data_IF_600135809620
#
_entry.id   IF_600135809620
#
_cell.length_a   1.000
_cell.length_b   1.000
_cell.length_c   1.000
_cell.angle_alpha   90.00
_cell.angle_beta   90.00
_cell.angle_gamma   90.00
#
_symmetry.space_group_name_H-M   'P 1'
#
loop_
_entity.id
_entity.type
_entity.pdbx_description
1 polymer ?
#
# COMPACT_ATOMS: atom_id res chain seq x y z
N UNK A 1 21.26 16.45 16.71
CA UNK A 1 22.48 16.58 15.90
C UNK A 1 23.18 17.74 15.05
N UNK A 2 22.34 18.45 13.78
CA UNK A 2 22.60 19.51 13.04
C UNK A 2 23.19 21.01 13.96
N UNK A 3 22.52 20.18 15.55
CA UNK A 3 22.92 21.69 16.71
C UNK A 3 24.16 21.50 17.20
N UNK A 4 24.55 20.03 16.75
CA UNK A 4 26.31 20.05 17.59
C UNK A 4 25.94 19.46 18.92
N UNK A 5 24.46 18.95 19.26
CA UNK A 5 24.36 18.57 20.54
C UNK A 5 24.56 16.84 20.50
N UNK A 6 25.18 16.15 21.34
CA UNK A 6 26.05 14.99 21.23
C UNK A 6 24.65 14.08 21.78
N UNK A 7 24.42 13.62 20.41
CA UNK A 7 22.81 12.38 21.06
C UNK A 7 23.13 10.98 20.64
N UNK A 8 22.56 9.97 21.68
CA UNK A 8 22.10 8.60 21.15
C UNK A 8 21.21 8.67 21.17
N UNK A 9 21.64 7.61 19.55
CA UNK A 9 20.37 7.21 18.90
C UNK A 9 19.99 6.08 19.51
N UNK A 10 18.84 5.78 19.69
CA UNK A 10 18.17 4.27 19.46
C UNK A 10 16.54 4.09 18.86
N UNK A 11 16.93 3.58 17.39
CA UNK A 11 15.91 2.76 16.69
C UNK A 11 15.24 1.88 17.20
N UNK A 12 13.81 1.85 17.49
CA UNK A 12 12.84 0.79 17.25
C UNK A 12 12.21 0.50 16.19
N UNK A 13 12.38 -1.02 15.45
CA UNK A 13 11.93 -1.39 14.17
C UNK A 13 11.23 -2.38 14.37
N UNK A 14 10.11 -2.98 13.93
CA UNK A 14 9.75 -4.50 13.64
C UNK A 14 10.43 -4.89 12.12
N UNK A 15 10.59 -4.17 11.41
CA UNK A 15 11.12 -4.76 9.96
C UNK A 15 12.49 -3.66 9.83
N UNK A 16 13.63 -3.84 10.23
CA UNK A 16 14.78 -2.92 9.89
C UNK A 16 15.63 -2.66 8.25
N UNK A 17 14.79 -3.69 7.83
CA UNK A 17 15.05 -3.65 6.33
C UNK A 17 14.06 -4.06 5.37
N UNK A 18 13.29 -2.80 4.51
CA UNK A 18 12.06 -2.66 3.84
C UNK A 18 12.22 -4.19 2.77
N UNK A 19 12.80 -3.20 1.52
CA UNK A 19 13.59 -3.47 0.49
C UNK A 19 14.63 -3.55 -0.07
N UNK A 20 15.55 -3.20 0.65
CA UNK A 20 17.48 -3.14 0.75
C UNK A 20 17.63 -2.49 1.47
N UNK A 21 19.21 -3.46 1.74
CA UNK A 21 20.16 -3.46 2.92
C UNK A 21 20.27 -1.83 2.80
N UNK A 22 20.25 -1.03 2.35
CA UNK A 22 20.34 0.63 2.30
C UNK A 22 19.59 1.08 3.26
N UNK A 23 18.24 0.72 3.45
CA UNK A 23 17.40 1.16 4.37
C UNK A 23 18.14 0.87 5.69
N UNK A 24 18.46 -0.23 6.14
CA UNK A 24 19.29 -0.50 7.32
C UNK A 24 20.42 0.45 7.30
N UNK A 25 21.17 0.87 6.03
CA UNK A 25 22.79 1.41 5.99
C UNK A 25 21.60 3.04 6.72
N UNK A 26 21.39 3.20 5.76
CA UNK A 26 20.87 4.83 6.49
C UNK A 26 20.59 5.04 7.42
N UNK A 27 19.58 4.22 8.08
CA UNK A 27 19.68 4.18 9.60
C UNK A 27 20.45 4.26 10.55
N UNK A 28 21.64 3.56 10.45
CA UNK A 28 23.06 3.59 10.88
C UNK A 28 23.62 5.17 10.85
N UNK A 29 23.50 5.42 9.72
CA UNK A 29 23.96 6.74 9.29
C UNK A 29 23.44 8.09 10.18
N UNK A 30 22.32 7.88 10.45
CA UNK A 30 21.77 8.24 11.70
C UNK A 30 22.48 8.71 13.06
N UNK A 31 23.07 7.47 13.28
CA UNK A 31 23.92 7.25 14.68
C UNK A 31 25.15 7.90 14.91
N UNK A 32 25.75 7.65 13.38
CA UNK A 32 27.36 8.35 13.41
C UNK A 32 27.50 9.48 12.66
N UNK A 33 26.30 10.24 12.52
CA UNK A 33 26.33 11.52 11.42
C UNK A 33 26.83 12.05 10.66
N UNK A 34 26.75 10.43 9.53
CA UNK A 34 27.30 9.89 8.04
C UNK A 34 28.97 10.19 8.18
N UNK A 35 29.48 9.97 9.25
CA UNK A 35 31.24 9.46 9.09
C UNK A 35 31.09 8.21 9.21
N UNK A 36 31.18 7.30 8.33
CA UNK A 36 31.47 5.58 8.57
C UNK A 36 32.77 5.56 9.46
N UNK A 37 33.45 6.26 8.91
CA UNK A 37 35.14 6.32 9.69
C UNK A 37 35.08 5.97 11.14
N UNK A 38 34.36 6.49 11.81
CA UNK A 38 34.00 6.77 13.04
C UNK A 38 33.57 5.11 13.65
N UNK A 39 32.79 4.27 13.01
CA UNK A 39 32.17 3.31 13.27
C UNK A 39 33.15 1.82 13.03
N UNK A 40 33.61 2.54 11.74
CA UNK A 40 34.92 1.23 11.37
C UNK A 40 35.77 1.48 12.09
N UNK A 41 36.62 2.27 12.64
CA UNK A 41 37.41 2.16 13.97
C UNK A 41 36.86 1.50 15.28
N UNK A 42 35.98 1.95 15.62
CA UNK A 42 34.94 1.31 16.15
C UNK A 42 34.70 -0.41 16.56
N UNK A 43 34.22 -0.49 15.62
CA UNK A 43 33.93 -2.15 15.49
C UNK A 43 35.39 -3.07 15.15
N UNK A 44 36.20 -1.81 14.90
CA UNK A 44 37.31 -2.70 13.85
C UNK A 44 37.43 -3.81 13.09
N UNK A 45 36.46 -3.65 12.43
CA UNK A 45 35.66 -4.49 11.35
C UNK A 45 36.81 -4.32 9.97
N UNK A 46 37.09 -4.93 9.40
CA UNK A 46 38.57 -5.06 8.43
C UNK A 46 38.35 -4.52 6.69
N UNK A 47 36.57 -4.05 6.95
CA UNK A 47 36.19 -3.45 5.58
C UNK A 47 35.30 -2.13 5.65
N UNK A 48 34.90 -1.25 5.52
CA UNK A 48 34.11 -0.23 5.36
C UNK A 48 32.93 -0.80 5.42
N UNK A 49 32.06 -0.42 6.04
CA UNK A 49 30.57 -0.25 6.24
C UNK A 49 29.69 -0.06 4.55
N UNK A 50 30.28 0.68 3.88
CA UNK A 50 29.66 0.84 2.54
C UNK A 50 29.62 -0.63 1.80
N UNK A 51 31.23 -1.02 1.57
CA UNK A 51 31.28 -2.09 1.04
C UNK A 51 31.02 -3.72 1.38
N UNK A 52 30.91 -3.62 2.72
CA UNK A 52 30.12 -4.38 3.63
C UNK A 52 28.11 -4.81 2.49
N UNK A 53 28.05 -3.34 2.88
CA UNK A 53 26.42 -3.40 2.22
C UNK A 53 25.96 -3.08 1.04
N UNK A 54 27.06 -3.06 0.54
CA UNK A 54 27.25 -3.14 -1.34
C UNK A 54 27.65 -4.64 -1.72
N UNK A 55 28.50 -5.37 -1.11
CA UNK A 55 28.45 -6.93 -1.03
C UNK A 55 27.46 -7.93 -0.89
N UNK A 56 26.61 -7.44 0.59
CA UNK A 56 25.08 -8.16 1.09
C UNK A 56 24.05 -7.48 0.20
N UNK A 57 23.99 -6.60 -0.24
CA UNK A 57 23.37 -6.17 -1.78
C UNK A 57 23.51 -7.18 -2.73
N UNK A 58 24.82 -7.43 -3.61
CA UNK A 58 24.61 -7.93 -4.32
C UNK A 58 24.24 -9.12 -3.91
N UNK A 59 24.40 -9.89 -3.06
CA UNK A 59 24.35 -11.21 -2.84
C UNK A 59 22.86 -11.10 -2.90
N UNK A 60 22.09 -10.54 -1.81
CA UNK A 60 21.00 -10.67 -2.20
C UNK A 60 19.92 -10.37 -3.41
N UNK A 61 20.39 -9.51 -4.94
CA UNK A 61 20.21 -9.47 -5.66
C UNK A 61 20.44 -10.38 -6.55
N UNK A 62 21.51 -11.50 -6.37
CA UNK A 62 22.06 -12.79 -6.99
C UNK A 62 21.12 -13.55 -6.75
N UNK A 63 20.66 -13.96 -5.16
CA UNK A 63 19.74 -14.84 -4.68
C UNK A 63 18.24 -14.35 -5.26
N UNK A 64 17.63 -12.93 -5.74
CA UNK A 64 16.39 -12.66 -5.43
C UNK A 64 16.40 -13.43 -6.95
N UNK A 65 17.50 -13.77 -7.94
CA UNK A 65 16.76 -13.84 -9.49
C UNK A 65 16.82 -15.23 -9.54
N UNK A 66 16.92 -16.20 -8.62
CA UNK A 66 17.14 -17.37 -8.38
C UNK A 66 15.64 -18.17 -8.44
N UNK A 67 15.17 -19.54 -9.23
CA UNK A 67 14.03 -19.61 -9.64
C UNK A 67 13.59 -20.20 -7.93
N UNK A 68 11.78 -19.72 -7.93
CA UNK A 68 11.28 -19.75 -6.36
C UNK A 68 12.08 -21.07 -5.51
N UNK A 69 12.33 -22.47 -6.29
CA UNK A 69 12.41 -23.23 -5.41
C UNK A 69 13.73 -23.19 -5.04
N UNK A 70 14.77 -22.57 -5.59
CA UNK A 70 16.12 -22.45 -4.92
C UNK A 70 16.17 -21.00 -4.36
N UNK A 71 15.47 -20.38 -3.95
CA UNK A 71 14.95 -19.32 -3.45
C UNK A 71 14.87 -19.29 -1.69
N UNK A 72 15.65 -20.01 -1.05
CA UNK A 72 15.51 -20.79 0.49
C UNK A 72 16.69 -19.81 1.44
N UNK A 73 16.29 -19.75 2.64
CA UNK A 73 17.01 -18.78 3.62
C UNK A 73 18.87 -18.98 3.77
N UNK A 74 18.38 -20.47 4.19
CA UNK A 74 19.79 -20.61 3.91
C UNK A 74 20.98 -20.95 2.98
N UNK A 75 19.96 -20.43 1.81
CA UNK A 75 21.38 -20.45 0.90
C UNK A 75 21.61 -18.75 0.13
N UNK A 76 20.23 -17.95 1.23
CA UNK A 76 20.49 -16.27 1.50
C UNK A 76 21.92 -15.99 2.08
N UNK A 77 21.70 -16.95 3.20
CA UNK A 77 22.57 -16.45 4.55
C UNK A 77 24.29 -17.58 3.91
N UNK A 78 24.50 -18.36 3.52
CA UNK A 78 25.49 -18.45 2.70
C UNK A 78 25.97 -17.39 1.85
N UNK A 79 25.53 -17.17 1.04
CA UNK A 79 25.79 -15.63 0.16
C UNK A 79 25.93 -14.63 0.47
N UNK A 80 25.81 -14.08 2.02
CA UNK A 80 26.13 -12.88 2.76
C UNK A 80 27.60 -13.20 3.18
N UNK A 81 28.38 -12.23 3.46
CA UNK A 81 29.41 -12.10 4.26
C UNK A 81 29.88 -12.16 5.58
N UNK A 82 30.54 -12.96 5.77
CA UNK A 82 30.73 -13.25 7.90
C UNK A 82 30.40 -11.86 8.66
N UNK A 83 31.34 -10.27 7.87
CA UNK A 83 31.65 -9.12 7.95
C UNK A 83 29.60 -8.37 8.14
N UNK A 84 29.04 -8.63 7.79
CA UNK A 84 27.51 -8.21 7.59
C UNK A 84 27.07 -8.82 8.54
N UNK A 85 27.05 -10.31 8.62
CA UNK A 85 26.57 -10.66 10.30
C UNK A 85 27.19 -9.93 11.69
N UNK A 86 28.68 -10.04 11.62
CA UNK A 86 29.42 -9.22 12.83
C UNK A 86 29.03 -7.64 12.72
N UNK A 87 29.22 -6.67 11.73
CA UNK A 87 28.20 -5.79 11.67
C UNK A 87 26.14 -5.58 12.06
N UNK A 88 26.14 -6.57 11.74
CA UNK A 88 24.34 -6.77 12.65
C UNK A 88 24.67 -6.95 13.92
N UNK A 89 25.46 -8.09 14.72
CA UNK A 89 25.51 -8.26 16.00
C UNK A 89 26.26 -6.63 16.68
N UNK A 90 26.78 -6.26 16.23
CA UNK A 90 27.43 -5.05 16.99
C UNK A 90 26.48 -3.68 17.10
N UNK A 91 25.57 -3.90 16.02
CA UNK A 91 24.73 -2.34 15.97
C UNK A 91 23.08 -2.82 15.99
N UNK A 92 22.59 -3.93 16.55
CA UNK A 92 21.32 -4.59 16.36
C UNK A 92 20.70 -5.11 17.64
N UNK A 93 20.13 -5.27 18.52
CA UNK A 93 19.53 -5.65 19.54
C UNK A 93 18.34 -6.48 18.71
N UNK A 94 18.23 -7.77 18.02
CA UNK A 94 17.33 -8.87 17.74
C UNK A 94 16.81 -9.68 18.50
N UNK A 95 15.05 -9.74 18.67
CA UNK A 95 14.81 -10.34 19.39
C UNK A 95 13.28 -11.35 18.46
N UNK A 96 13.79 -12.73 18.45
CA UNK A 96 12.93 -13.13 17.89
C UNK A 96 11.74 -13.93 18.95
N UNK A 97 10.75 -14.80 18.48
CA UNK A 97 9.66 -15.31 19.40
C UNK A 97 10.55 -16.52 19.71
N UNK A 98 11.34 -17.13 18.94
CA UNK A 98 12.37 -18.32 19.22
C UNK A 98 13.19 -18.13 20.23
N UNK A 99 13.85 -16.91 20.44
CA UNK A 99 14.93 -16.09 21.17
C UNK A 99 14.45 -15.73 22.60
N UNK A 100 12.86 -15.08 22.41
CA UNK A 100 11.96 -14.96 23.60
C UNK A 100 11.83 -16.25 24.75
N UNK A 101 11.19 -16.96 24.33
CA UNK A 101 10.68 -18.33 24.55
C UNK A 101 11.70 -19.36 25.07
N UNK A 102 13.37 -19.02 24.54
CA UNK A 102 14.55 -20.10 24.91
C UNK A 102 14.95 -19.21 26.51
N UNK A 103 14.96 -17.86 26.39
CA UNK A 103 15.97 -17.00 27.02
C UNK A 103 15.87 -16.58 27.87
N UNK A 104 13.98 -16.19 28.15
CA UNK A 104 13.31 -15.15 28.77
C UNK A 104 12.41 -15.99 29.94
N UNK A 105 11.86 -15.54 30.78
CA UNK A 105 10.51 -16.28 31.80
C UNK A 105 9.45 -15.32 31.03
N UNK A 106 8.55 -16.40 30.52
CA UNK A 106 7.02 -15.63 29.44
C UNK A 106 5.78 -16.28 30.64
N UNK A 107 6.00 -16.27 31.30
CA UNK A 107 5.00 -16.32 32.76
C UNK A 107 3.59 -15.24 32.21
N UNK A 108 4.53 -14.11 32.34
CA UNK A 108 4.00 -12.48 32.02
C UNK A 108 3.33 -12.67 30.73
N UNK A 109 3.77 -12.90 29.44
CA UNK A 109 3.93 -12.58 28.28
C UNK A 109 2.59 -13.73 28.07
N UNK A 110 2.83 -15.37 28.44
CA UNK A 110 2.13 -15.61 27.70
C UNK A 110 2.47 -17.36 26.92
N UNK A 111 1.50 -17.94 25.91
CA UNK A 111 2.40 -18.68 25.23
C UNK A 111 1.60 -18.21 23.94
N UNK A 112 2.86 -17.86 22.62
CA UNK A 112 2.95 -17.22 21.52
C UNK A 112 1.55 -18.14 20.84
N UNK A 113 0.99 -17.79 20.44
CA UNK A 113 0.19 -17.89 19.35
C UNK A 113 0.29 -19.20 18.17
N UNK A 114 -0.14 -20.26 17.77
CA UNK A 114 0.28 -21.47 17.05
C UNK A 114 0.50 -20.55 15.62
N UNK A 115 1.47 -20.74 14.87
CA UNK A 115 1.34 -20.50 13.58
C UNK A 115 1.47 -21.44 12.18
N UNK A 116 0.30 -21.61 11.38
CA UNK A 116 0.57 -22.28 10.40
C UNK A 116 1.56 -21.96 9.33
N UNK A 117 1.43 -22.45 8.22
CA UNK A 117 2.09 -21.68 6.71
C UNK A 117 0.98 -20.71 6.03
N UNK A 118 1.47 -19.78 5.31
CA UNK A 118 0.99 -19.12 4.28
C UNK A 118 -0.07 -19.82 3.39
N UNK A 119 -1.26 -19.69 2.97
CA UNK A 119 -2.07 -19.80 2.03
C UNK A 119 -2.28 -19.17 0.97
N UNK A 120 -1.76 -18.89 0.05
CA UNK A 120 -2.23 -18.54 -1.25
C UNK A 120 -3.66 -18.65 -1.90
N UNK A 121 -4.55 -17.93 -2.00
CA UNK A 121 -5.57 -17.51 -2.64
C UNK A 121 -5.59 -17.17 -4.07
N UNK A 122 -6.13 -17.57 -5.07
CA UNK A 122 -6.33 -16.83 -6.56
C UNK A 122 -7.79 -17.06 -6.76
N UNK A 123 -9.08 -16.75 -6.51
CA UNK A 123 -9.93 -16.75 -7.10
C UNK A 123 -10.34 -16.39 -8.19
N UNK A 124 -11.21 -16.98 -9.03
CA UNK A 124 -12.00 -16.38 -10.44
C UNK A 124 -12.13 -14.26 -9.83
N UNK A 125 -12.37 -14.18 -10.93
CA UNK A 125 -13.11 -12.55 -10.93
C UNK A 125 -14.34 -12.54 -10.63
N UNK A 126 -15.72 -13.71 -11.26
CA UNK A 126 -16.56 -13.87 -10.92
C UNK A 126 -17.46 -15.12 -11.45
N UNK A 127 -18.51 -15.69 -10.96
CA UNK A 127 -19.02 -16.68 -11.20
C UNK A 127 -20.08 -16.58 -12.36
N UNK A 128 -20.49 -15.69 -12.64
CA UNK A 128 -21.44 -15.34 -13.07
C UNK A 128 -21.10 -15.52 -15.12
N UNK A 129 -19.90 -15.43 -15.41
CA UNK A 129 -20.00 -15.92 -16.51
C UNK A 129 -18.66 -16.43 -16.76
N UNK A 130 -17.87 -17.11 -17.72
CA UNK A 130 -16.39 -17.65 -17.64
C UNK A 130 -16.07 -16.66 -18.62
N UNK A 131 -16.23 -16.28 -19.34
CA UNK A 131 -15.67 -15.48 -20.30
C UNK A 131 -15.11 -13.69 -19.95
N UNK A 132 -15.67 -13.15 -18.90
CA UNK A 132 -15.06 -12.11 -17.70
C UNK A 132 -14.26 -12.46 -17.05
N UNK A 133 -12.92 -12.56 -17.29
CA UNK A 133 -11.26 -12.69 -16.70
C UNK A 133 -10.86 -11.39 -16.23
N UNK A 134 -9.44 -11.95 -14.82
CA UNK A 134 -8.49 -10.86 -15.30
C UNK A 134 -7.39 -10.60 -16.65
N UNK A 135 -7.55 -11.36 -17.30
CA UNK A 135 -7.04 -11.45 -18.56
C UNK A 135 -7.56 -10.30 -19.80
N UNK A 136 -9.37 -10.37 -19.73
CA UNK A 136 -9.55 -9.98 -20.48
C UNK A 136 -9.37 -7.91 -20.23
N UNK A 137 -9.81 -7.99 -18.85
CA UNK A 137 -9.51 -6.67 -18.29
C UNK A 137 -8.50 -6.25 -18.61
N UNK A 138 -7.39 -6.87 -17.88
CA UNK A 138 -5.91 -6.32 -18.54
C UNK A 138 -5.77 -6.08 -19.83
N UNK A 139 -6.33 -6.86 -21.21
CA UNK A 139 -6.29 -6.52 -22.90
C UNK A 139 -6.87 -4.70 -22.37
N UNK A 140 -7.98 -4.88 -22.08
CA UNK A 140 -8.91 -3.63 -22.36
C UNK A 140 -7.98 -2.81 -21.22
N UNK A 141 -7.45 -2.78 -20.58
CA UNK A 141 -6.32 -1.60 -19.74
C UNK A 141 -5.25 -1.48 -20.67
N UNK A 142 -4.90 -2.35 -21.68
CA UNK A 142 -3.26 -2.01 -22.00
C UNK A 142 -3.68 -1.03 -23.31
N UNK A 143 -5.24 -1.07 -24.04
CA UNK A 143 -5.79 -0.03 -25.00
C UNK A 143 -5.72 1.34 -24.45
N UNK A 144 -5.72 1.46 -23.12
CA UNK A 144 -5.77 2.65 -22.87
C UNK A 144 -4.25 3.72 -23.21
N UNK A 145 -5.14 4.88 -23.50
CA UNK A 145 -3.78 5.73 -23.50
C UNK A 145 -3.20 6.50 -22.06
N UNK A 146 -4.77 6.76 -21.38
CA UNK A 146 -4.71 7.40 -19.52
C UNK A 146 -4.14 9.26 -20.15
N UNK A 147 -4.37 9.56 -21.15
CA UNK A 147 -4.19 10.90 -22.05
C UNK A 147 -4.84 12.01 -21.18
N UNK A 148 -5.46 11.41 -20.13
CA UNK A 148 -5.46 12.95 -18.74
C UNK A 148 -4.71 12.89 -17.53
N UNK A 149 -3.83 12.03 -17.92
CA UNK A 149 -2.16 12.12 -16.83
C UNK A 149 -1.42 13.02 -18.01
N UNK A 150 -1.28 12.99 -19.37
CA UNK A 150 -0.63 13.11 -19.77
C UNK A 150 -1.02 14.39 -20.80
N UNK A 151 -1.14 15.23 -20.51
CA UNK A 151 -1.64 16.65 -21.26
C UNK A 151 -0.62 17.14 -22.02
N UNK A 152 0.62 17.16 -21.43
CA UNK A 152 1.94 17.55 -21.97
C UNK A 152 2.32 17.27 -23.04
N UNK A 153 1.68 15.93 -23.70
CA UNK A 153 2.10 15.54 -24.59
C UNK A 153 1.52 16.61 -25.75
N UNK A 154 0.57 16.55 -25.60
CA UNK A 154 -0.42 17.71 -26.19
C UNK A 154 0.01 19.10 -26.85
N UNK A 155 0.85 19.51 -25.98
CA UNK A 155 1.58 21.02 -25.82
C UNK A 155 2.10 21.20 -27.51
N UNK A 156 2.02 22.67 -28.14
CA UNK A 156 2.41 22.58 -29.41
C UNK A 156 4.11 22.67 -29.64
N UNK A 157 5.00 22.56 -29.69
CA UNK A 157 6.94 22.45 -29.78
C UNK A 157 6.57 23.70 -29.23
N UNK A 158 6.22 24.76 -30.41
CA UNK A 158 6.35 26.05 -30.26
C UNK A 158 6.04 26.95 -28.91
N UNK A 159 5.71 26.52 -27.88
CA UNK A 159 5.52 26.96 -25.94
C UNK A 159 5.84 25.88 -25.42
N UNK A 160 6.32 24.72 -26.18
CA UNK A 160 6.95 23.84 -24.99
C UNK A 160 8.01 24.50 -23.76
N UNK A 161 9.04 25.05 -24.58
CA UNK A 161 9.81 25.35 -23.55
C UNK A 161 9.29 26.32 -22.66
N UNK A 162 8.42 27.06 -22.80
CA UNK A 162 8.04 28.01 -21.84
C UNK A 162 7.29 27.15 -20.15
N UNK A 163 6.72 26.09 -21.06
CA UNK A 163 6.39 25.20 -19.65
C UNK A 163 7.84 24.51 -18.98
N UNK A 164 8.41 24.02 -19.45
CA UNK A 164 10.08 23.24 -18.78
C UNK A 164 10.57 24.20 -18.16
N UNK A 165 10.74 25.63 -18.31
CA UNK A 165 11.13 27.16 -17.56
C UNK A 165 11.01 27.23 -16.40
N UNK A 166 9.29 26.71 -16.20
CA UNK A 166 8.50 27.28 -14.72
C UNK A 166 8.89 25.72 -14.12
N UNK A 167 9.54 24.56 -14.13
CA UNK A 167 9.74 23.41 -13.42
C UNK A 167 10.81 23.71 -12.77
N UNK A 168 11.88 24.21 -12.79
CA UNK A 168 13.13 23.99 -12.39
C UNK A 168 13.14 23.56 -10.89
N UNK A 169 13.51 22.65 -10.87
CA UNK A 169 14.14 21.97 -9.33
C UNK A 169 13.96 20.37 -9.13
N UNK A 170 13.00 19.74 -10.21
CA UNK A 170 12.74 18.17 -10.41
C UNK A 170 14.01 17.56 -10.75
N UNK A 171 14.53 17.93 -11.90
CA UNK A 171 15.70 17.18 -12.52
C UNK A 171 15.22 16.21 -13.74
N UNK A 172 13.54 16.01 -13.73
CA UNK A 172 12.86 15.16 -14.65
C UNK A 172 12.24 16.42 -15.69
N UNK A 173 12.24 15.66 -17.06
CA UNK A 173 11.68 16.68 -18.28
C UNK A 173 9.95 16.47 -18.25
N UNK A 174 8.61 17.33 -18.34
CA UNK A 174 7.56 17.50 -18.20
C UNK A 174 7.11 15.70 -18.70
N UNK A 175 7.90 15.08 -19.96
CA UNK A 175 7.33 14.46 -20.67
C UNK A 175 7.75 13.03 -19.73
N UNK A 176 9.02 13.11 -19.10
CA UNK A 176 9.28 11.95 -18.43
C UNK A 176 8.77 11.93 -17.11
N UNK A 177 7.86 12.61 -16.48
CA UNK A 177 7.63 12.59 -15.14
C UNK A 177 5.88 12.04 -16.09
N UNK A 178 5.06 12.62 -16.86
CA UNK A 178 4.17 12.39 -17.76
C UNK A 178 4.29 10.62 -17.45
N UNK A 179 5.17 10.34 -18.48
CA UNK A 179 4.73 8.82 -18.77
C UNK A 179 5.04 7.96 -17.94
N UNK A 180 5.92 8.07 -16.77
CA UNK A 180 6.25 7.80 -15.47
C UNK A 180 4.99 7.38 -14.35
N UNK A 181 3.87 8.70 -14.91
CA UNK A 181 2.74 8.78 -13.81
C UNK A 181 1.69 7.74 -15.08
N UNK A 182 1.77 7.88 -15.99
CA UNK A 182 0.79 6.97 -16.95
C UNK A 182 1.12 5.19 -16.52
N UNK A 183 2.31 5.20 -16.67
CA UNK A 183 3.11 3.80 -16.25
C UNK A 183 2.45 3.62 -14.89
N UNK A 184 2.62 4.57 -13.85
CA UNK A 184 2.11 4.32 -12.54
C UNK A 184 0.54 3.98 -12.51
N UNK A 185 -0.18 4.99 -13.10
CA UNK A 185 -1.44 4.78 -13.23
C UNK A 185 -2.06 3.31 -13.90
N UNK A 186 -1.14 2.60 -14.70
CA UNK A 186 -2.01 2.15 -14.99
C UNK A 186 -1.40 0.29 -14.01
N UNK A 187 -0.19 0.63 -13.51
CA UNK A 187 -0.15 -0.63 -12.87
C UNK A 187 -1.30 -0.64 -11.34
N UNK A 188 -1.48 1.30 -11.12
CA UNK A 188 -2.38 1.08 -9.96
C UNK A 188 -3.66 0.50 -9.96
N UNK A 189 -3.98 1.02 -11.66
CA UNK A 189 -5.67 -0.13 -11.90
C UNK A 189 -5.41 -1.35 -11.88
N UNK A 190 -4.41 -2.07 -12.42
CA UNK A 190 -4.30 -4.09 -12.13
C UNK A 190 -4.20 -3.72 -10.53
N UNK A 191 -3.92 -2.98 -9.51
CA UNK A 191 -3.78 -3.48 -8.55
C UNK A 191 -4.83 -3.59 -7.87
N UNK A 192 -5.75 -2.29 -8.26
CA UNK A 192 -6.87 -1.97 -7.34
C UNK A 192 -7.93 -3.35 -8.19
N UNK A 193 -8.03 -3.62 -9.35
CA UNK A 193 -8.55 -4.55 -9.79
C UNK A 193 -8.13 -6.10 -8.88
N UNK A 194 -7.04 -6.19 -8.85
CA UNK A 194 -6.52 -7.38 -7.77
C UNK A 194 -6.94 -7.24 -6.44
N UNK A 195 -7.30 -5.97 -5.88
CA UNK A 195 -7.53 -5.61 -4.55
C UNK A 195 -9.21 -6.33 -4.53
N UNK A 196 -10.13 -5.41 -5.23
CA UNK A 196 -11.45 -5.97 -5.55
C UNK A 196 -12.05 -5.10 -6.55
N UNK A 197 -13.07 -5.69 -7.21
CA UNK A 197 -14.04 -5.32 -8.06
C UNK A 197 -14.37 -3.95 -8.09
N UNK A 198 -15.12 -3.69 -6.81
CA UNK A 198 -15.38 -2.71 -6.28
C UNK A 198 -14.47 -1.39 -5.89
N UNK A 199 -13.30 -1.45 -5.42
CA UNK A 199 -12.43 -0.05 -5.70
C UNK A 199 -11.98 -0.26 -7.00
N UNK A 200 -12.04 -1.39 -7.97
CA UNK A 200 -11.50 -1.14 -9.43
C UNK A 200 -12.30 -0.10 -9.91
N UNK A 201 -14.04 -0.86 -9.74
CA UNK A 201 -14.98 0.17 -10.51
C UNK A 201 -15.34 0.90 -10.38
N UNK A 202 -14.88 1.80 -8.68
CA UNK A 202 -14.86 3.31 -8.24
C UNK A 202 -13.55 4.31 -8.78
N UNK A 203 -12.51 3.42 -9.12
CA UNK A 203 -11.99 4.35 -9.93
C UNK A 203 -11.84 4.40 -11.60
N UNK A 204 -12.12 3.43 -12.08
CA UNK A 204 -12.87 3.53 -13.35
C UNK A 204 -14.02 5.03 -13.58
N UNK A 205 -14.82 4.85 -12.38
CA UNK A 205 -16.10 5.77 -12.69
C UNK A 205 -15.32 7.16 -12.37
N UNK A 206 -14.25 7.69 -11.26
CA UNK A 206 -13.51 8.55 -11.22
C UNK A 206 -12.78 9.44 -12.03
N UNK A 207 -12.10 8.34 -13.20
CA UNK A 207 -11.68 8.69 -14.47
C UNK A 207 -12.82 9.20 -15.36
N UNK A 208 -13.64 8.09 -15.35
CA UNK A 208 -14.84 8.65 -16.39
C UNK A 208 -15.33 10.11 -16.36
N UNK A 209 -15.30 10.31 -15.05
CA UNK A 209 -16.04 11.52 -14.71
C UNK A 209 -15.14 12.54 -14.78
N UNK A 210 -13.81 12.72 -14.47
CA UNK A 210 -13.04 13.52 -14.93
C UNK A 210 -12.83 13.92 -16.11
N UNK A 211 -12.80 12.84 -17.46
CA UNK A 211 -12.58 12.53 -19.01
C UNK A 211 -13.71 13.46 -19.51
N UNK A 212 -15.08 13.30 -18.86
CA UNK A 212 -16.40 13.91 -19.19
C UNK A 212 -16.27 15.34 -18.69
N UNK A 213 -15.81 16.14 -17.54
CA UNK A 213 -15.69 17.23 -16.65
C UNK A 213 -14.54 17.81 -18.13
N UNK A 214 -13.57 17.04 -18.27
CA UNK A 214 -12.41 17.82 -19.32
C UNK A 214 -12.80 18.51 -20.67
N UNK A 215 -13.60 17.38 -21.29
CA UNK A 215 -14.60 17.46 -22.34
C UNK A 215 -15.53 18.12 -22.27
N UNK A 216 -15.70 18.78 -21.81
CA UNK A 216 -16.96 19.43 -21.45
C UNK A 216 -16.40 20.96 -21.44
N UNK A 217 -15.57 21.21 -20.73
CA UNK A 217 -14.60 22.65 -20.24
C UNK A 217 -14.19 22.46 -22.04
N UNK A 218 -13.66 21.81 -22.71
CA UNK A 218 -12.99 21.95 -23.93
C UNK A 218 -14.16 22.14 -24.95
N UNK A 219 -15.02 21.64 -25.00
CA UNK A 219 -16.18 22.03 -25.29
C UNK A 219 -17.33 23.36 -25.81
N UNK A 220 -16.61 23.94 -24.40
CA UNK A 220 -17.39 25.35 -24.06
C UNK A 220 -16.10 26.41 -24.85
N UNK A 221 -15.41 26.30 -25.73
CA UNK A 221 -14.61 27.49 -25.52
C UNK A 221 -14.22 28.26 -25.47
N UNK A 222 -14.35 28.15 -24.21
CA UNK A 222 -13.53 29.15 -23.18
C UNK A 222 -11.49 28.91 -22.94
N UNK A 223 -11.55 30.30 -23.20
CA UNK A 223 -9.75 30.54 -23.42
C UNK A 223 -9.52 30.44 -21.53
N UNK A 224 -9.88 29.41 -20.99
CA UNK A 224 -9.30 29.02 -19.41
C UNK A 224 -8.29 28.53 -19.61
N UNK A 225 -7.58 28.44 -18.35
CA UNK A 225 -6.22 27.40 -18.03
C UNK A 225 -7.09 26.10 -17.45
N UNK A 226 -6.71 25.25 -17.84
CA UNK A 226 -7.02 23.20 -16.95
C UNK A 226 -5.86 23.23 -15.89
N UNK A 227 -6.51 23.41 -15.09
CA UNK A 227 -5.68 22.87 -13.75
C UNK A 227 -5.34 21.35 -13.71
N UNK A 228 -4.06 21.05 -14.34
CA UNK A 228 -3.90 19.31 -14.36
C UNK A 228 -4.00 18.46 -13.19
N UNK A 229 -3.22 18.97 -12.35
CA UNK A 229 -3.20 18.80 -10.91
C UNK A 229 -4.98 18.43 -10.12
N UNK A 230 -5.91 19.09 -10.48
CA UNK A 230 -6.71 18.60 -9.66
C UNK A 230 -7.35 16.99 -10.16
N UNK A 231 -6.39 16.42 -11.27
CA UNK A 231 -6.81 15.45 -11.92
C UNK A 231 -5.74 14.02 -11.00
N UNK A 232 -4.29 14.35 -10.17
CA UNK A 232 -3.94 13.42 -9.81
C UNK A 232 -4.45 13.29 -8.24
N UNK A 233 -4.48 14.69 -7.35
CA UNK A 233 -4.93 14.60 -6.00
C UNK A 233 -5.78 13.64 -5.84
N UNK A 234 -7.17 13.42 -5.99
CA UNK A 234 -8.36 12.65 -5.82
C UNK A 234 -8.07 10.83 -5.87
N UNK A 235 -7.71 10.72 -6.94
CA UNK A 235 -7.53 9.00 -7.10
C UNK A 235 -6.58 8.46 -5.96
N UNK A 236 -5.50 9.35 -5.20
CA UNK A 236 -4.59 8.40 -4.02
C UNK A 236 -4.76 9.24 -2.68
N UNK A 237 -5.99 9.73 -2.65
CA UNK A 237 -6.60 10.29 -1.27
C UNK A 237 -6.63 9.35 -0.17
N UNK A 238 -6.29 8.12 -0.85
CA UNK A 238 -6.10 6.83 0.54
C UNK A 238 -4.67 6.47 0.80
N UNK A 239 -4.09 6.82 1.31
CA UNK A 239 -2.57 6.34 2.21
C UNK A 239 -1.63 6.30 1.50
N UNK A 240 -0.95 7.15 0.43
CA UNK A 240 0.36 7.45 0.34
C UNK A 240 1.14 8.51 0.60
N UNK A 241 1.58 8.50 1.86
CA UNK A 241 2.06 9.92 2.72
C UNK A 241 3.43 9.74 1.60
N UNK A 242 3.66 9.13 0.86
CA UNK A 242 5.19 8.56 -0.09
C UNK A 242 4.95 8.82 -1.65
N UNK A 243 4.04 9.33 -1.96
CA UNK A 243 4.05 9.96 -3.45
C UNK A 243 4.94 10.80 -3.10
N UNK A 244 6.08 10.42 -4.40
CA UNK A 244 7.09 11.46 -5.04
C UNK A 244 5.97 12.91 -6.43
N UNK A 245 5.30 12.30 -6.36
CA UNK A 245 4.24 13.50 -7.31
C UNK A 245 3.74 14.18 -6.91
N UNK A 246 3.43 14.30 -5.51
CA UNK A 246 2.64 15.31 -5.05
C UNK A 246 3.28 16.29 -5.17
N UNK A 247 3.66 17.06 -6.07
CA UNK A 247 4.30 18.67 -6.04
C UNK A 247 4.17 19.48 -6.99
N UNK A 248 3.58 20.81 -6.83
CA UNK A 248 3.73 21.98 -8.10
C UNK A 248 2.49 21.63 -8.61
N UNK A 249 1.48 22.73 -8.78
CA UNK A 249 0.44 22.70 -9.39
C UNK A 249 0.71 23.26 -10.81
N UNK A 250 0.81 22.41 -11.96
CA UNK A 250 1.02 23.17 -13.40
C UNK A 250 -0.37 23.48 -14.28
N UNK A 251 -0.53 24.75 -14.42
CA UNK A 251 -1.41 25.53 -15.16
C UNK A 251 -1.41 25.19 -16.62
N UNK A 252 -1.73 24.39 -17.75
CA UNK A 252 -2.04 24.74 -18.93
C UNK A 252 -2.87 25.24 -19.54
N UNK A 253 -2.20 26.37 -20.57
CA UNK A 253 -3.51 27.05 -21.17
C UNK A 253 -4.38 25.92 -22.31
N UNK A 254 -5.46 26.26 -22.32
CA UNK A 254 -6.12 25.11 -23.63
C UNK A 254 -5.52 25.97 -25.50
N UNK A 255 -4.94 27.32 -25.01
CA UNK A 255 -4.64 27.67 -26.44
C UNK A 255 -3.11 26.97 -27.01
N UNK A 256 -2.43 26.24 -25.95
CA UNK A 256 -1.12 26.17 -26.39
C UNK A 256 -1.20 24.75 -26.39
N UNK A 257 -2.48 23.96 -26.57
CA UNK A 257 -2.36 22.10 -26.48
C UNK A 257 -3.47 22.27 -27.95
N UNK A 258 -2.87 21.08 -28.43
CA UNK A 258 -3.97 20.42 -29.98
C UNK A 258 -4.98 19.92 -28.75
N UNK A 259 -6.24 20.74 -29.01
CA UNK A 259 -7.00 20.40 -28.44
C UNK A 259 -7.72 19.24 -29.02
N UNK A 260 -7.60 19.27 -30.26
CA UNK A 260 -8.62 18.23 -31.42
C UNK A 260 -8.11 16.66 -30.90
N UNK A 261 -6.58 16.73 -31.31
CA UNK A 261 -5.56 15.18 -30.43
C UNK A 261 -6.22 15.04 -29.25
N UNK A 262 -5.82 15.86 -28.66
CA UNK A 262 -6.26 15.57 -26.71
C UNK A 262 -8.00 15.01 -26.78
N UNK A 263 -8.70 15.70 -27.10
CA UNK A 263 -10.38 15.61 -27.32
C UNK A 263 -10.52 13.89 -27.61
N UNK A 264 -9.67 13.78 -29.21
CA UNK A 264 -9.89 12.50 -29.61
C UNK A 264 -9.45 11.21 -28.93
N UNK A 265 -8.33 11.69 -28.24
CA UNK A 265 -7.40 10.18 -27.58
C UNK A 265 -8.46 10.24 -25.97
N UNK A 266 -9.00 11.51 -25.39
CA UNK A 266 -9.97 11.14 -24.37
C UNK A 266 -10.65 10.71 -23.92
N UNK A 267 -11.43 10.82 -25.79
CA UNK A 267 -13.24 10.05 -26.15
C UNK A 267 -12.70 8.85 -26.35
N UNK A 268 -11.58 8.22 -26.69
CA UNK A 268 -10.85 6.47 -26.95
C UNK A 268 -10.57 6.22 -25.32
N UNK A 269 -10.53 6.86 -24.33
CA UNK A 269 -10.32 6.55 -23.23
C UNK A 269 -11.06 6.09 -22.75
N UNK A 270 -12.30 7.12 -22.67
CA UNK A 270 -13.63 7.40 -21.75
C UNK A 270 -14.34 5.83 -22.84
N UNK A 271 -14.46 5.46 -23.61
CA UNK A 271 -15.03 4.67 -24.68
C UNK A 271 -14.50 3.05 -24.01
N UNK A 272 -13.44 2.85 -23.76
CA UNK A 272 -13.03 1.71 -23.27
C UNK A 272 -13.33 1.65 -21.68
N UNK A 273 -13.21 2.79 -20.72
CA UNK A 273 -13.26 3.16 -19.73
C UNK A 273 -15.18 2.41 -19.48
N UNK A 274 -15.74 3.22 -20.06
CA UNK A 274 -17.64 2.95 -19.91
C UNK A 274 -17.47 1.02 -20.66
N UNK A 275 -16.85 0.26 -21.69
CA UNK A 275 -17.05 -0.71 -21.51
C UNK A 275 -16.21 -1.52 -20.56
N UNK A 276 -15.67 -1.31 -19.86
CA UNK A 276 -15.03 -1.47 -18.84
C UNK A 276 -15.98 -1.65 -17.20
N UNK A 277 -16.48 -0.28 -17.48
CA UNK A 277 -17.36 -0.12 -16.17
C UNK A 277 -19.11 -1.14 -16.58
N UNK A 278 -19.24 -1.33 -18.13
CA UNK A 278 -20.12 -2.32 -18.22
C UNK A 278 -20.17 -3.84 -18.02
N UNK A 279 -18.82 -4.44 -18.25
CA UNK A 279 -18.39 -5.53 -17.99
C UNK A 279 -18.60 -6.05 -16.82
N UNK A 280 -17.98 -5.04 -15.81
CA UNK A 280 -18.37 -5.14 -14.46
C UNK A 280 -19.52 -4.80 -13.42
N UNK A 281 -20.50 -4.82 -14.43
CA UNK A 281 -21.87 -4.10 -14.00
C UNK A 281 -22.26 -4.89 -12.86
N UNK A 282 -22.53 -6.44 -13.66
CA UNK A 282 -22.93 -7.11 -12.97
C UNK A 282 -22.92 -8.23 -12.13
N UNK A 283 -21.42 -7.78 -11.70
CA UNK A 283 -20.47 -8.34 -10.39
C UNK A 283 -20.98 -7.64 -9.03
N UNK A 284 -22.08 -8.39 -8.98
CA UNK A 284 -22.17 -7.86 -7.56
C UNK A 284 -21.72 -8.47 -5.99
N UNK A 285 -21.47 -8.32 -4.91
CA UNK A 285 -21.10 -8.82 -3.78
C UNK A 285 -21.70 -9.96 -3.81
N UNK A 286 -22.45 -10.86 -4.16
CA UNK A 286 -23.16 -12.39 -4.10
C UNK A 286 -21.90 -12.74 -5.22
N UNK A 287 -21.20 -12.17 -6.35
CA UNK A 287 -20.94 -12.29 -7.58
C UNK A 287 -19.65 -12.41 -7.56
N UNK A 288 -18.98 -11.59 -6.52
CA UNK A 288 -17.77 -11.21 -6.38
C UNK A 288 -16.72 -12.66 -5.41
N UNK A 289 -16.26 -13.46 -6.52
CA UNK A 289 -15.48 -14.59 -5.84
C UNK A 289 -14.37 -14.50 -5.12
N UNK A 290 -13.79 -13.46 -4.89
CA UNK A 290 -12.71 -12.93 -3.78
C UNK A 290 -13.55 -12.79 -2.62
N UNK A 291 -14.50 -11.95 -2.75
CA UNK A 291 -15.33 -12.06 -1.33
C UNK A 291 -16.05 -13.17 -0.70
N UNK A 292 -16.94 -13.75 -1.68
CA UNK A 292 -17.11 -15.24 -1.26
C UNK A 292 -16.29 -15.94 -0.47
N UNK A 293 -14.83 -15.89 -1.31
CA UNK A 293 -13.71 -16.77 -0.60
C UNK A 293 -13.66 -16.07 0.86
N UNK A 294 -13.54 -14.91 0.84
CA UNK A 294 -13.27 -14.71 2.03
C UNK A 294 -14.02 -15.09 3.03
N UNK A 295 -15.70 -14.54 3.10
CA UNK A 295 -16.34 -15.19 3.85
C UNK A 295 -16.38 -16.33 3.85
N UNK A 296 -16.26 -17.48 2.98
CA UNK A 296 -15.70 -19.04 3.39
C UNK A 296 -14.83 -18.75 4.45
N UNK A 297 -13.52 -18.52 4.39
CA UNK A 297 -12.23 -18.53 5.40
C UNK A 297 -12.69 -18.06 6.34
N UNK A 298 -13.37 -17.07 6.62
CA UNK A 298 -14.07 -16.62 7.89
C UNK A 298 -14.71 -17.45 8.49
N UNK A 299 -16.23 -17.70 8.08
CA UNK A 299 -16.63 -19.21 8.36
C UNK A 299 -16.16 -20.34 9.30
N UNK A 300 -15.09 -20.97 8.26
CA UNK A 300 -14.07 -21.88 8.64
C UNK A 300 -13.09 -21.24 10.17
N UNK A 301 -12.83 -20.19 9.94
CA UNK A 301 -12.12 -19.75 11.78
C UNK A 301 -12.71 -19.82 12.66
N UNK A 302 -14.55 -18.83 12.08
CA UNK A 302 -14.91 -18.55 13.42
C UNK A 302 -15.58 -20.31 14.00
N UNK A 303 -15.93 -21.27 13.39
CA UNK A 303 -16.23 -22.29 13.70
C UNK A 303 -15.24 -23.68 14.04
N UNK A 304 -14.05 -23.36 13.48
CA UNK A 304 -12.85 -24.01 13.77
C UNK A 304 -11.16 -23.21 13.88
N UNK A 305 -11.26 -22.45 15.35
CA UNK A 305 -9.94 -21.40 15.39
C UNK A 305 -8.72 -22.15 15.78
N UNK A 306 -7.75 -21.84 15.05
CA UNK A 306 -6.17 -22.32 14.89
C UNK A 306 -5.90 -22.35 16.43
N UNK A 307 -6.04 -21.40 16.77
CA UNK A 307 -6.19 -21.18 18.36
C UNK A 307 -7.23 -21.67 19.40
N UNK A 308 -7.29 -21.94 20.30
CA UNK A 308 -8.14 -22.44 20.96
C UNK A 308 -8.72 -21.41 21.83
N UNK A 309 -10.36 -21.35 21.50
CA UNK A 309 -11.35 -20.39 22.09
C UNK A 309 -10.71 -18.31 21.23
N UNK A 310 -9.78 -18.51 20.22
CA UNK A 310 -9.28 -17.23 19.83
C UNK A 310 -10.28 -17.00 18.15
N UNK A 311 -11.60 -16.63 18.47
CA UNK A 311 -11.87 -16.29 16.77
C UNK A 311 -11.49 -14.81 16.27
N UNK A 312 -10.21 -14.35 16.87
CA UNK A 312 -10.01 -12.68 16.39
C UNK A 312 -9.57 -12.91 14.87
N UNK A 313 -9.75 -11.97 13.74
CA UNK A 313 -9.00 -11.98 12.77
C UNK A 313 -8.63 -10.84 12.61
N UNK A 314 -7.47 -10.86 11.79
CA UNK A 314 -7.05 -8.72 11.05
C UNK A 314 -7.13 -9.66 9.38
N UNK A 315 -7.72 -8.40 8.76
CA UNK A 315 -7.83 -8.63 7.17
C UNK A 315 -7.27 -6.72 7.11
N UNK A 316 -6.32 -7.23 6.06
CA UNK A 316 -5.50 -6.23 5.40
C UNK A 316 -5.78 -5.89 3.89
N UNK A 317 -5.87 -4.63 3.77
CA UNK A 317 -5.70 -4.26 2.54
C UNK A 317 -5.10 -3.16 1.79
N UNK A 318 -4.83 -3.31 0.79
CA UNK A 318 -4.34 -2.08 0.16
C UNK A 318 -4.85 -1.13 -0.14
N UNK A 319 -6.20 -0.60 -0.05
CA UNK A 319 -6.89 0.17 -0.55
C UNK A 319 -8.37 0.79 0.18
N UNK A 320 -8.54 1.59 0.98
CA UNK A 320 -8.85 2.21 2.16
C UNK A 320 -10.78 1.65 1.15
N UNK A 321 -11.19 2.30 0.05
CA UNK A 321 -12.54 1.26 -0.81
C UNK A 321 -12.45 0.28 -0.85
N UNK A 322 -11.41 -0.64 -0.53
CA UNK A 322 -11.87 -2.42 -0.32
C UNK A 322 -11.97 -2.16 1.11
N UNK A 323 -11.48 -1.95 2.14
CA UNK A 323 -11.36 -1.92 3.23
C UNK A 323 -13.06 -1.16 3.63
N UNK A 324 -13.51 -0.22 3.33
CA UNK A 324 -14.80 0.10 3.33
C UNK A 324 -16.23 -0.99 2.69
N UNK A 325 -15.43 -1.51 1.25
CA UNK A 325 -16.41 -2.90 0.83
C UNK A 325 -16.37 -3.92 1.42
N UNK A 326 -15.31 -4.32 2.19
CA UNK A 326 -15.80 -5.78 3.02
C UNK A 326 -16.25 -5.39 4.39
N UNK A 327 -15.90 -4.01 5.18
CA UNK A 327 -16.98 -3.69 6.36
C UNK A 327 -18.38 -3.43 5.77
N UNK A 328 -19.04 -2.92 4.70
CA UNK A 328 -20.14 -2.57 4.44
C UNK A 328 -21.16 -4.34 3.97
N UNK A 329 -19.96 -4.60 3.34
CA UNK A 329 -20.82 -6.30 3.19
C UNK A 329 -20.83 -7.40 3.93
N UNK A 330 -19.62 -7.06 5.21
CA UNK A 330 -19.73 -8.35 6.35
C UNK A 330 -19.86 -8.11 7.71
N UNK A 331 -19.79 -6.39 7.95
CA UNK A 331 -19.87 -6.03 9.56
C UNK A 331 -20.92 -6.94 10.28
N UNK A 332 -22.27 -6.45 9.77
CA UNK A 332 -23.90 -6.49 10.05
C UNK A 332 -24.01 -7.97 10.11
N UNK A 333 -23.28 -8.54 8.89
CA UNK A 333 -23.68 -10.58 9.06
C UNK A 333 -22.97 -10.96 9.72
N UNK A 334 -21.53 -10.66 10.19
CA UNK A 334 -20.74 -11.03 10.71
C UNK A 334 -21.35 -11.51 12.69
N UNK A 335 -22.04 -9.77 12.83
CA UNK A 335 -23.07 -9.68 14.11
C UNK A 335 -24.02 -10.38 14.23
N UNK A 336 -24.66 -10.54 13.17
CA UNK A 336 -25.72 -11.13 13.02
C UNK A 336 -25.93 -12.61 13.08
N UNK A 337 -25.10 -13.40 12.75
CA UNK A 337 -24.53 -14.59 12.00
C UNK A 337 -23.94 -15.20 13.25
N UNK A 338 -22.98 -14.48 13.77
CA UNK A 338 -21.60 -15.26 14.53
C UNK A 338 -21.78 -14.48 15.99
N UNK A 339 -22.07 -13.35 16.43
CA UNK A 339 -22.13 -12.51 17.44
C UNK A 339 -20.98 -11.76 17.72
N UNK A 340 -20.25 -11.59 16.99
CA UNK A 340 -18.77 -10.98 16.86
C UNK A 340 -18.42 -9.75 16.36
N UNK A 341 -17.85 -8.81 16.48
CA UNK A 341 -17.82 -7.39 16.72
C UNK A 341 -17.13 -7.07 15.31
N UNK A 342 -17.20 -6.22 14.59
CA UNK A 342 -16.73 -5.26 13.56
C UNK A 342 -16.04 -4.37 13.52
N UNK A 343 -14.48 -4.12 13.45
CA UNK A 343 -14.20 -3.09 13.51
C UNK A 343 -13.09 -2.85 12.17
N UNK A 344 -13.18 -1.53 11.85
CA UNK A 344 -12.73 -1.04 10.61
C UNK A 344 -11.71 -0.13 10.82
N UNK A 345 -10.48 0.08 10.04
CA UNK A 345 -9.47 1.35 10.91
C UNK A 345 -9.13 1.33 8.98
N UNK A 346 -8.92 2.76 8.66
CA UNK A 346 -7.77 3.65 7.54
C UNK A 346 -7.73 4.53 7.39
N UNK A 347 -6.39 4.86 6.86
CA UNK A 347 -5.49 6.08 7.63
C UNK A 347 -6.28 7.48 7.57
N UNK A 348 -7.24 7.73 6.73
CA UNK A 348 -8.66 9.04 6.49
C UNK A 348 -9.57 8.91 6.83
N UNK A 349 -9.66 8.10 7.95
CA UNK A 349 -11.12 8.08 9.05
C UNK A 349 -10.80 7.89 10.92
N UNK A 350 -11.70 8.50 11.20
CA UNK A 350 -12.09 8.07 12.87
C UNK A 350 -11.88 6.36 13.26
N UNK A 351 -12.70 5.51 12.37
CA UNK A 351 -12.78 3.85 12.63
C UNK A 351 -13.87 4.09 12.37
N UNK A 352 -14.28 2.93 12.43
CA UNK A 352 -15.71 2.50 12.59
C UNK A 352 -16.20 1.36 13.25
N UNK A 353 -17.12 0.59 14.25
CA UNK A 353 -17.38 -0.52 14.75
C UNK A 353 -18.96 -1.04 14.86
N UNK A 354 -18.73 -2.31 14.92
CA UNK A 354 -20.38 -2.77 15.10
C UNK A 354 -20.72 -2.46 16.72
N UNK A 355 -20.23 -2.41 17.77
CA UNK A 355 -20.19 -1.95 19.29
C UNK A 355 -21.14 -0.80 19.06
N UNK A 356 -22.27 -0.86 19.52
CA UNK A 356 -23.75 0.68 19.78
C UNK A 356 -23.07 1.35 20.57
N UNK A 357 -23.09 2.51 20.37
CA UNK A 357 -22.29 3.80 21.47
C UNK A 357 -21.12 3.76 21.07
N UNK A 358 -20.23 3.01 20.47
CA UNK A 358 -18.86 2.91 20.80
C UNK A 358 -18.13 3.94 20.53
N UNK A 359 -17.08 4.71 21.26
CA UNK A 359 -16.33 6.26 21.27
C UNK A 359 -15.46 6.13 20.21
N UNK A 360 -15.52 6.52 19.05
CA UNK A 360 -14.60 6.25 17.55
C UNK A 360 -13.30 6.98 17.95
N UNK A 361 -12.52 5.89 17.66
CA UNK A 361 -11.44 6.59 17.22
C UNK A 361 -10.29 5.56 16.91
N UNK A 362 -9.49 5.51 16.23
CA UNK A 362 -8.31 4.92 16.08
C UNK A 362 -7.63 4.49 16.45
N UNK A 363 -7.09 4.84 17.91
CA UNK A 363 -6.78 4.28 19.33
C UNK A 363 -8.10 3.59 20.02
N UNK A 364 -9.06 3.71 20.39
CA UNK A 364 -10.22 3.10 20.79
C UNK A 364 -10.48 1.42 19.89
N UNK A 365 -10.81 1.44 18.90
CA UNK A 365 -10.91 0.54 17.89
C UNK A 365 -9.52 -0.60 18.38
N UNK A 366 -8.45 -0.30 18.19
CA UNK A 366 -7.15 -1.03 18.39
C UNK A 366 -7.17 -1.32 20.33
N UNK A 367 -7.57 -0.75 21.00
CA UNK A 367 -7.65 -0.84 21.96
C UNK A 367 -9.00 -2.21 22.83
N UNK A 368 -10.24 -1.99 21.96
CA UNK A 368 -11.01 -2.98 22.10
C UNK A 368 -10.35 -4.56 21.31
N UNK A 369 -9.85 -4.04 20.01
CA UNK A 369 -9.19 -5.29 19.43
C UNK A 369 -8.01 -6.18 20.00
N UNK A 370 -7.32 -5.49 20.76
CA UNK A 370 -6.41 -5.97 22.13
C UNK A 370 -6.26 -5.73 23.12
N UNK A 371 -7.56 -6.23 24.03
CA UNK A 371 -7.93 -5.24 25.01
C UNK A 371 -6.59 -5.59 26.07
N UNK A 372 -5.73 -6.76 25.88
CA UNK A 372 -5.02 -7.23 26.85
C UNK A 372 -3.60 -6.23 26.73
N UNK A 373 -3.08 -6.41 25.79
CA UNK A 373 -1.56 -4.99 25.07
C UNK A 373 -1.86 -3.44 25.28
N UNK A 374 -3.36 -3.40 25.53
CA UNK A 374 -4.02 -2.21 25.22
C UNK A 374 -4.49 -1.51 26.35
N UNK A 375 -4.18 -2.11 28.10
CA UNK A 375 -4.79 -1.99 28.58
C UNK A 375 -6.07 -1.44 28.87
N UNK A 376 -6.79 -1.86 27.90
CA UNK A 376 -8.73 -1.79 28.21
C UNK A 376 -9.39 -1.86 29.58
N UNK A 377 -8.97 -3.00 30.43
CA UNK A 377 -9.56 -2.45 31.70
C UNK A 377 -9.06 -1.31 32.14
N UNK A 378 -8.36 -0.80 32.36
CA UNK A 378 -7.50 0.22 33.02
C UNK A 378 -8.46 2.06 32.28
N UNK A 379 -8.44 1.47 30.69
CA UNK A 379 -9.26 2.81 29.99
C UNK A 379 -10.85 2.77 29.70
N UNK A 380 -10.97 1.70 30.11
CA UNK A 380 -12.25 1.81 30.00
C UNK A 380 -13.09 0.39 30.89
N UNK A 381 -13.07 0.46 32.37
CA UNK A 381 -13.36 -0.27 33.49
C UNK A 381 -14.61 -1.55 33.33
N UNK A 382 -15.45 -0.87 32.75
CA UNK A 382 -17.04 -0.89 32.18
C UNK A 382 -17.61 -1.81 31.14
N UNK A 383 -16.41 -1.86 30.14
CA UNK A 383 -16.48 -2.56 28.82
C UNK A 383 -16.24 -3.97 28.47
N UNK A 384 -17.06 -4.64 28.63
CA UNK A 384 -17.23 -6.31 27.76
C UNK A 384 -17.13 -6.48 27.14
N UNK A 385 -17.44 -6.01 25.96
CA UNK A 385 -17.24 -5.95 24.36
C UNK A 385 -15.45 -5.91 23.85
N UNK A 386 -15.63 -6.97 23.13
CA UNK A 386 -14.25 -7.34 22.19
C UNK A 386 -14.70 -6.51 20.82
N UNK A 387 -13.36 -6.21 19.79
CA UNK A 387 -13.54 -6.30 18.53
C UNK A 387 -12.81 -7.52 18.10
N UNK A 388 -13.75 -8.35 17.38
CA UNK A 388 -13.23 -9.87 17.09
C UNK A 388 -12.69 -9.96 15.74
N UNK A 389 -13.01 -9.38 14.71
CA UNK A 389 -12.74 -9.00 13.53
C UNK A 389 -12.22 -7.22 13.34
N UNK A 390 -10.60 -7.13 12.53
CA UNK A 390 -10.47 -5.85 12.29
C UNK A 390 -9.81 -5.88 11.01
N UNK A 391 -10.87 -4.73 9.99
CA UNK A 391 -10.63 -4.65 8.90
C UNK A 391 -9.65 -3.44 8.99
N UNK A 392 -8.30 -3.35 8.07
CA UNK A 392 -7.57 -2.15 8.35
C UNK A 392 -6.69 -1.83 6.80
N UNK A 393 -6.17 -0.98 6.54
CA UNK A 393 -5.05 -0.64 5.34
C UNK A 393 -3.94 -0.86 6.53
N UNK A 394 -2.78 -0.39 5.75
CA UNK A 394 -1.61 -0.40 5.97
C UNK A 394 -0.96 0.63 7.31
N UNK A 395 -2.10 1.60 7.52
CA UNK A 395 -2.12 2.48 8.98
C UNK A 395 -1.64 1.90 9.91
N UNK A 396 -1.76 0.28 10.50
CA UNK A 396 -1.39 -0.42 11.37
C UNK A 396 -0.72 -1.13 11.25
N UNK A 397 0.13 -1.62 10.24
CA UNK A 397 1.11 -2.49 10.23
C UNK A 397 2.32 -1.92 10.92
N UNK A 398 2.46 -0.52 11.61
CA UNK A 398 3.35 -0.50 12.40
C UNK A 398 3.39 -0.54 13.94
#
# INVERSE_FOLDING_TARGET
IRAGVKTKVLMLSATPVNNRFNDLKNQLQLAYEGHAEQIDDALNIGRSIDDIFRTAQLAYNKWAKLQPEHRTTERLLEELSFDFFELLDAVTIARSRSHIVKYYDTKDIGKFPTRLAPVSRRPKLTDLNESITFSDIAEQLNELNLSIYTPSLYIFDSVKDDYEINMEGSGLSIDGREKGLRKLMATNLLKRLESSVNSFRLTLGRITDYIEQTLAIIGRKNDGAIDVTTFTGDLDSTDSENDPFVGKKSKINLRDIDVVRWSNDLRHDLEILKLLLLMLKDITPEHDCKLQMLVSDLKQKFQHPINEDNKKVLIFTAFADTADYIYEQLADRIKKECGLNVGLITGSTDGRCTIPKFPMSFNNVLTFFSPVSKDRAVLFPKATEDIDVLIATDCISE
#
